data_IF_065705809242
#
_entry.id   IF_065705809242
#
_cell.length_a   1.000
_cell.length_b   1.000
_cell.length_c   1.000
_cell.angle_alpha   90.00
_cell.angle_beta   90.00
_cell.angle_gamma   90.00
#
_symmetry.space_group_name_H-M   'P 1'
#
loop_
_entity.id
_entity.type
_entity.pdbx_description
1 polymer ?
#
# COMPACT_ATOMS: atom_id res chain seq x y z
N UNK A 1 -3.77 -4.33 -13.14
CA UNK A 1 -3.88 -3.38 -12.60
C UNK A 1 -4.08 -3.21 -11.23
N UNK A 2 -3.33 -2.71 -10.52
CA UNK A 2 -2.95 -2.78 -8.79
C UNK A 2 -4.05 -2.20 -8.31
N UNK A 3 -4.55 -1.07 -8.22
CA UNK A 3 -5.40 -0.08 -8.54
C UNK A 3 -6.38 0.10 -9.31
N UNK A 4 -7.66 -0.63 -9.44
CA UNK A 4 -7.83 -0.80 -10.28
C UNK A 4 -9.56 0.46 -10.83
N UNK A 5 -9.95 1.32 -9.12
CA UNK A 5 -10.85 2.20 -9.50
C UNK A 5 -9.94 3.28 -9.17
N UNK A 6 -8.50 3.89 -9.32
CA UNK A 6 -7.98 4.86 -8.71
C UNK A 6 -8.20 6.06 -9.98
N UNK A 7 -8.64 7.12 -9.89
CA UNK A 7 -8.66 8.44 -10.32
C UNK A 7 -7.62 9.04 -9.90
N UNK A 8 -6.97 9.65 -11.32
CA UNK A 8 -6.24 11.11 -11.26
C UNK A 8 -6.49 12.43 -10.00
N UNK A 9 -7.70 12.73 -10.48
CA UNK A 9 -8.41 14.10 -10.43
C UNK A 9 -9.35 14.01 -9.54
N UNK A 10 -10.03 12.88 -9.01
CA UNK A 10 -10.98 12.69 -7.90
C UNK A 10 -10.26 13.42 -6.07
N UNK A 11 -9.43 13.69 -5.78
CA UNK A 11 -8.75 14.25 -4.57
C UNK A 11 -9.03 12.87 -4.07
N UNK A 12 -8.86 11.72 -4.09
CA UNK A 12 -8.64 10.52 -3.04
C UNK A 12 -7.60 9.84 -3.10
N UNK A 13 -6.55 8.81 -2.15
CA UNK A 13 -5.93 7.83 -2.33
C UNK A 13 -6.47 6.52 -2.56
N UNK A 14 -6.14 5.75 -3.32
CA UNK A 14 -6.62 4.32 -3.05
C UNK A 14 -5.65 3.44 -2.85
N UNK A 15 -5.87 2.55 -1.28
CA UNK A 15 -5.21 1.96 -0.67
C UNK A 15 -5.74 0.42 -0.81
N UNK A 16 -4.97 -0.35 -1.07
CA UNK A 16 -4.89 -1.87 -1.13
C UNK A 16 -4.04 -2.48 -0.11
N UNK A 17 -4.76 -3.10 0.95
CA UNK A 17 -4.32 -3.77 1.97
C UNK A 17 -4.62 -4.87 1.90
N UNK A 18 -3.38 -6.06 2.55
CA UNK A 18 -3.35 -7.94 2.04
C UNK A 18 -3.70 -8.09 3.46
N UNK A 19 -4.66 -8.55 3.88
CA UNK A 19 -4.81 -9.33 5.32
C UNK A 19 -4.00 -10.31 5.10
N UNK A 20 -3.81 -11.64 6.84
CA UNK A 20 -3.27 -12.27 7.23
C UNK A 20 -4.11 -13.46 5.65
N UNK A 21 -3.58 -14.21 5.35
CA UNK A 21 -3.87 -15.02 4.19
C UNK A 21 -2.86 -16.05 3.83
N UNK A 22 -3.17 -17.04 3.84
CA UNK A 22 -1.92 -18.47 2.75
C UNK A 22 -1.87 -18.45 1.85
N UNK A 23 -0.76 -18.94 1.39
CA UNK A 23 0.22 -18.50 0.59
C UNK A 23 -0.08 -18.69 -0.71
N UNK A 24 -1.09 -19.98 -0.61
CA UNK A 24 -1.87 -20.12 -2.01
C UNK A 24 -3.02 -19.19 -2.27
N UNK A 25 -3.41 -18.16 -1.43
CA UNK A 25 -4.01 -17.51 -1.89
C UNK A 25 -3.33 -15.49 -2.27
N UNK A 26 -1.96 -15.65 -1.67
CA UNK A 26 -1.46 -14.74 -2.08
C UNK A 26 -0.70 -14.78 -3.58
N UNK A 27 -0.71 -16.24 -3.78
CA UNK A 27 -0.52 -16.49 -5.41
C UNK A 27 -1.23 -16.12 -5.92
N UNK A 28 -3.03 -15.96 -5.37
CA UNK A 28 -4.15 -15.66 -6.38
C UNK A 28 -4.10 -14.50 -6.66
N UNK A 29 -4.22 -13.97 -5.41
CA UNK A 29 -4.04 -12.27 -5.74
C UNK A 29 -3.07 -12.21 -6.40
N UNK A 30 -1.87 -12.40 -5.88
CA UNK A 30 -0.79 -11.72 -7.32
C UNK A 30 -0.95 -12.09 -8.91
N UNK A 31 -1.46 -12.98 -9.02
CA UNK A 31 -1.61 -12.74 -10.39
C UNK A 31 -3.40 -12.03 -10.63
N UNK A 32 -4.26 -12.08 -9.88
CA UNK A 32 -5.19 -11.20 -10.49
C UNK A 32 -5.12 -9.91 -10.21
N UNK A 33 -3.81 -9.45 -10.28
CA UNK A 33 -3.56 -7.84 -9.88
C UNK A 33 -3.37 -7.39 -11.40
N UNK A 34 -3.18 -8.99 -12.35
CA UNK A 34 -3.27 -8.07 -13.64
C UNK A 34 -4.26 -7.31 -14.50
N UNK A 35 -5.38 -8.20 -14.31
CA UNK A 35 -6.60 -7.71 -14.52
C UNK A 35 -7.30 -6.57 -13.50
N UNK A 36 -7.13 -6.45 -12.29
CA UNK A 36 -7.37 -6.10 -11.02
C UNK A 36 -8.56 -6.83 -10.51
N UNK A 37 -8.90 -7.85 -10.63
CA UNK A 37 -9.72 -8.50 -9.89
C UNK A 37 -9.39 -9.20 -8.16
N UNK A 38 -8.29 -8.95 -8.17
CA UNK A 38 -7.50 -9.02 -6.49
C UNK A 38 -8.07 -8.13 -5.62
N UNK A 39 -8.86 -7.31 -5.91
CA UNK A 39 -9.63 -6.59 -4.90
C UNK A 39 -11.07 -7.54 -4.49
N UNK A 40 -11.27 -8.55 -5.13
CA UNK A 40 -12.59 -9.05 -4.38
C UNK A 40 -11.90 -10.11 -3.68
N UNK A 41 -10.75 -10.38 -3.51
CA UNK A 41 -10.44 -11.30 -2.81
C UNK A 41 -11.06 -11.08 -0.99
N UNK A 42 -11.22 -11.90 -0.07
CA UNK A 42 -11.96 -11.60 0.65
C UNK A 42 -10.80 -11.42 2.02
N UNK A 43 -9.28 -11.57 1.27
CA UNK A 43 -8.14 -11.20 1.82
C UNK A 43 -7.74 -9.89 1.54
N UNK A 44 -8.60 -9.20 0.78
CA UNK A 44 -8.09 -7.77 0.59
C UNK A 44 -8.85 -6.93 0.63
N UNK A 45 -8.71 -5.81 1.51
CA UNK A 45 -9.25 -4.77 2.08
C UNK A 45 -8.87 -3.73 0.71
N UNK A 46 -10.10 -3.02 0.39
CA UNK A 46 -9.67 -1.49 -0.75
C UNK A 46 -10.42 -0.73 -0.37
N UNK A 47 -10.09 0.60 0.10
CA UNK A 47 -10.31 1.68 0.40
C UNK A 47 -10.25 2.84 -0.19
N UNK A 48 -10.61 3.81 -0.04
CA UNK A 48 -10.54 5.37 -0.76
C UNK A 48 -10.54 6.29 0.08
N UNK A 49 -9.40 7.29 0.75
CA UNK A 49 -9.12 8.07 1.61
C UNK A 49 -8.97 9.02 0.92
N UNK A 50 -9.14 10.76 1.87
CA UNK A 50 -7.97 11.38 1.52
C UNK A 50 -6.87 11.49 2.19
N UNK A 51 -6.96 11.11 3.45
CA UNK A 51 -5.54 11.32 4.35
C UNK A 51 -4.92 9.46 4.87
N UNK A 52 -3.97 8.97 5.29
CA UNK A 52 -3.77 8.43 6.37
C UNK A 52 -2.48 8.47 6.65
N UNK A 53 -2.70 7.54 8.22
CA UNK A 53 -1.14 7.76 8.86
C UNK A 53 -0.98 6.02 8.72
N UNK A 54 0.32 5.82 8.64
CA UNK A 54 0.86 4.65 8.32
C UNK A 54 1.79 4.52 9.70
N UNK A 55 2.15 3.50 10.42
CA UNK A 55 2.68 3.10 11.45
C UNK A 55 3.44 2.14 11.20
N UNK A 56 4.79 1.73 10.89
CA UNK A 56 5.74 0.94 10.54
C UNK A 56 5.93 0.20 11.71
N UNK A 57 5.87 -1.11 11.46
CA UNK A 57 5.81 -1.86 13.02
C UNK A 57 7.11 -3.14 12.19
N UNK A 58 6.86 -3.95 13.52
CA UNK A 58 7.90 -5.24 13.21
C UNK A 58 7.22 -6.08 12.39
N UNK A 59 7.62 -6.91 11.64
CA UNK A 59 7.33 -8.16 11.59
C UNK A 59 7.20 -9.09 12.24
N UNK A 60 6.03 -10.02 11.92
CA UNK A 60 5.06 -10.63 12.15
C UNK A 60 5.59 -11.77 13.26
N UNK A 61 6.35 -12.87 11.75
CA UNK A 61 7.35 -14.21 11.96
C UNK A 61 8.44 -13.93 12.54
N UNK A 62 9.02 -12.51 13.05
CA UNK A 62 10.34 -12.41 13.12
C UNK A 62 10.38 -10.83 13.72
N UNK A 63 9.67 -10.76 14.93
CA UNK A 63 9.54 -9.36 15.90
C UNK A 63 10.72 -8.48 15.95
N UNK A 64 11.93 -9.04 15.89
CA UNK A 64 13.01 -8.41 15.86
C UNK A 64 13.30 -7.78 14.58
N UNK A 65 12.92 -7.91 13.36
CA UNK A 65 12.75 -7.44 12.07
C UNK A 65 11.47 -6.68 11.80
N UNK A 66 11.75 -4.99 11.40
CA UNK A 66 11.01 -3.98 10.98
C UNK A 66 11.02 -4.61 9.25
N UNK A 67 9.66 -3.71 8.88
CA UNK A 67 9.72 -3.83 7.68
C UNK A 67 10.70 -2.81 6.32
N UNK A 68 9.78 -2.53 5.36
CA UNK A 68 10.80 -1.64 4.28
C UNK A 68 9.17 -0.89 3.95
N UNK A 69 9.33 0.86 3.73
CA UNK A 69 8.88 1.43 3.37
C UNK A 69 9.53 2.23 2.16
N UNK A 70 8.44 1.99 1.32
CA UNK A 70 8.90 2.30 -0.42
C UNK A 70 8.05 2.90 -1.37
N UNK A 71 8.60 4.06 -1.93
CA UNK A 71 8.29 5.34 -2.49
C UNK A 71 8.45 5.12 -4.15
N UNK A 72 7.14 4.84 -5.36
CA UNK A 72 7.94 4.93 -6.37
C UNK A 72 9.29 3.92 -6.51
N UNK A 73 9.46 2.96 -6.38
CA UNK A 73 10.60 2.00 -6.75
C UNK A 73 11.57 2.21 -5.46
N UNK A 74 11.87 3.32 -4.71
CA UNK A 74 12.85 3.47 -3.75
C UNK A 74 12.07 3.70 -2.36
N UNK A 75 13.63 2.93 -1.76
CA UNK A 75 13.57 3.01 -0.33
C UNK A 75 13.57 4.33 0.82
N UNK A 76 12.40 4.82 1.32
CA UNK A 76 12.43 5.92 2.46
C UNK A 76 12.89 5.61 3.63
N UNK A 77 12.29 4.24 3.98
CA UNK A 77 13.13 3.55 5.57
C UNK A 77 12.64 2.80 6.05
N UNK A 78 13.59 2.53 6.26
CA UNK A 78 14.25 0.69 6.83
C UNK A 78 14.13 0.63 8.18
N UNK A 79 13.30 -0.93 8.36
CA UNK A 79 13.38 -0.99 10.21
C UNK A 79 14.50 -1.90 10.58
N UNK A 80 15.11 -2.05 11.87
CA UNK A 80 16.13 -2.84 12.15
C UNK A 80 15.80 -4.32 11.79
N UNK A 81 17.55 -4.79 11.44
CA UNK A 81 17.45 -6.02 10.51
C UNK A 81 16.87 -6.80 9.10
N UNK A 82 16.51 -5.65 8.20
CA UNK A 82 16.19 -5.54 6.95
C UNK A 82 17.31 -5.80 6.17
N UNK A 83 17.52 -6.01 5.15
CA UNK A 83 18.43 -6.03 4.16
C UNK A 83 19.06 -4.38 4.26
N UNK A 84 20.34 -4.15 4.02
CA UNK A 84 21.14 -3.18 3.76
C UNK A 84 20.65 -2.21 5.16
N UNK A 85 19.94 -2.55 6.05
CA UNK A 85 19.14 -1.46 7.40
C UNK A 85 20.64 -0.96 7.98
N UNK A 86 20.86 0.14 7.87
CA UNK A 86 22.07 0.82 8.30
C UNK A 86 23.70 1.25 7.55
N UNK A 87 23.41 0.79 6.38
CA UNK A 87 24.51 1.12 5.48
C UNK A 87 24.44 2.53 4.57
N UNK A 88 23.28 2.82 4.53
CA UNK A 88 22.84 3.88 4.28
C UNK A 88 22.10 4.50 4.60
N UNK A 89 21.98 6.04 4.76
CA UNK A 89 20.74 7.08 5.38
C UNK A 89 19.52 7.17 4.77
N UNK A 90 18.50 6.73 5.44
CA UNK A 90 16.81 6.60 5.07
C UNK A 90 16.64 7.58 4.92
N UNK A 91 15.72 8.51 3.81
CA UNK A 91 15.08 9.81 3.64
C UNK A 91 14.34 10.40 5.13
N UNK A 92 13.46 8.85 5.61
CA UNK A 92 12.94 8.96 6.57
C UNK A 92 13.08 7.86 7.71
N UNK A 93 12.77 8.23 9.04
CA UNK A 93 13.29 7.29 10.01
C UNK A 93 11.84 6.15 9.94
N UNK A 94 12.17 4.99 11.08
CA UNK A 94 11.59 4.01 10.55
C UNK A 94 10.95 3.81 12.12
N UNK A 95 9.67 3.85 12.16
CA UNK A 95 9.13 3.49 13.66
C UNK A 95 7.87 4.96 13.56
N UNK A 96 8.37 5.98 13.77
CA UNK A 96 7.54 7.35 13.49
C UNK A 96 6.13 7.14 12.97
N UNK A 97 5.18 7.40 13.34
CA UNK A 97 4.35 7.62 11.90
C UNK A 97 4.85 8.29 10.70
N UNK A 98 4.18 8.40 9.39
CA UNK A 98 4.17 8.46 8.32
C UNK A 98 2.94 8.74 8.01
N UNK A 99 2.60 10.13 7.43
CA UNK A 99 1.44 10.80 6.95
C UNK A 99 1.47 10.88 5.54
N UNK A 100 0.37 10.28 5.07
CA UNK A 100 0.17 10.27 3.51
C UNK A 100 -1.21 11.38 3.67
N UNK A 101 -0.76 12.38 2.71
CA UNK A 101 -1.93 12.83 2.05
C UNK A 101 -2.03 13.47 0.64
N UNK A 102 -3.01 14.03 0.01
CA UNK A 102 -3.17 14.54 -1.91
C UNK A 102 -3.41 15.50 -1.29
N UNK A 103 -2.37 16.49 -2.41
CA UNK A 103 -2.66 17.76 -2.11
C UNK A 103 -2.80 17.79 -4.29
N UNK A 104 -4.64 17.92 -4.19
CA UNK A 104 -5.79 18.21 -5.48
C UNK A 104 -5.01 19.29 -6.47
N UNK A 105 -4.87 18.83 -7.57
CA UNK A 105 -4.32 19.85 -8.55
C UNK A 105 -2.89 20.70 -8.43
N UNK A 106 -2.43 20.08 -7.61
CA UNK A 106 -0.85 20.43 -7.06
C UNK A 106 -0.04 20.46 -8.79
N UNK A 107 -0.04 19.65 -9.60
CA UNK A 107 0.97 20.02 -10.89
C UNK A 107 -0.27 19.68 -12.24
N UNK A 108 0.17 20.29 -12.97
CA UNK A 108 -0.56 20.65 -14.26
C UNK A 108 0.99 19.37 -15.74
N UNK A 109 -0.03 18.68 -15.69
CA UNK A 109 0.67 17.37 -16.81
C UNK A 109 -0.03 17.57 -18.36
N UNK A 110 0.69 17.79 -19.28
CA UNK A 110 -0.16 17.40 -20.68
C UNK A 110 -0.20 16.26 -21.23
N UNK A 111 -1.24 15.67 -21.53
CA UNK A 111 -1.84 14.48 -22.16
C UNK A 111 -2.02 14.33 -23.43
N UNK A 112 -2.20 13.26 -24.23
CA UNK A 112 -3.03 13.30 -25.34
C UNK A 112 -3.86 13.30 -25.71
N UNK A 113 -5.05 14.21 -26.11
CA UNK A 113 -6.61 14.77 -26.21
C UNK A 113 -7.22 13.34 -26.44
N UNK A 114 -6.37 11.98 -27.19
CA UNK A 114 -7.55 10.75 -26.71
C UNK A 114 -7.94 10.36 -25.62
N UNK A 115 -7.04 10.37 -24.66
CA UNK A 115 -7.07 10.39 -23.33
C UNK A 115 -7.77 10.98 -22.52
N UNK A 116 -8.44 11.99 -22.90
CA UNK A 116 -9.14 12.87 -21.87
C UNK A 116 -10.61 12.15 -22.28
N UNK A 117 -10.81 11.53 -23.28
CA UNK A 117 -12.21 10.94 -23.26
C UNK A 117 -12.29 9.26 -22.40
N UNK A 118 -10.80 9.06 -21.92
CA UNK A 118 -11.02 7.86 -21.48
C UNK A 118 -10.53 8.06 -19.99
N UNK A 119 -10.87 9.42 -19.58
CA UNK A 119 -11.58 9.82 -17.84
C UNK A 119 -12.72 8.87 -17.45
N UNK A 120 -13.34 8.33 -18.35
CA UNK A 120 -14.07 7.41 -17.86
C UNK A 120 -13.69 6.04 -18.53
N UNK A 121 -12.75 5.74 -18.83
CA UNK A 121 -12.07 3.95 -19.10
C UNK A 121 -10.14 4.06 -19.20
N UNK A 122 -9.75 4.36 -17.79
CA UNK A 122 -8.44 3.35 -17.74
C UNK A 122 -7.21 3.61 -18.48
N UNK A 123 -6.96 4.86 -18.78
CA UNK A 123 -5.84 4.98 -19.74
C UNK A 123 -4.70 6.52 -19.29
N UNK A 124 -4.39 6.67 -18.18
CA UNK A 124 -3.33 7.32 -17.90
C UNK A 124 -2.40 6.18 -17.24
N UNK A 125 -0.86 5.56 -17.50
CA UNK A 125 -0.51 4.98 -16.67
C UNK A 125 0.10 5.34 -15.30
N UNK A 126 -1.07 5.10 -14.18
CA UNK A 126 -1.04 4.96 -13.24
C UNK A 126 0.55 4.77 -12.70
N UNK A 127 1.26 5.97 -12.82
CA UNK A 127 2.52 5.30 -11.66
C UNK A 127 1.72 5.12 -10.17
N UNK A 128 1.21 3.53 -10.70
CA UNK A 128 1.45 2.72 -9.02
C UNK A 128 2.38 3.01 -8.43
N UNK A 129 2.40 3.17 -7.09
CA UNK A 129 3.33 3.06 -6.02
C UNK A 129 3.41 1.52 -5.96
N UNK A 130 4.40 0.95 -7.01
CA UNK A 130 4.63 -0.19 -7.10
C UNK A 130 5.75 -0.72 -6.16
N UNK A 131 5.54 -0.52 -4.90
CA UNK A 131 6.75 -1.47 -4.41
C UNK A 131 6.70 -2.85 -4.72
N UNK A 132 8.19 -2.56 -5.03
CA UNK A 132 9.00 -3.77 -5.87
C UNK A 132 8.21 -5.15 -4.94
N UNK A 133 7.51 -6.53 -5.35
CA UNK A 133 6.90 -7.53 -4.87
C UNK A 133 8.12 -8.15 -4.37
N UNK A 134 8.51 -8.01 -3.28
CA UNK A 134 9.68 -8.66 -2.27
C UNK A 134 8.84 -8.59 -0.68
N UNK A 135 8.08 -9.76 -0.58
CA UNK A 135 7.25 -10.58 0.54
C UNK A 135 6.18 -9.03 0.91
N UNK A 136 4.92 -9.42 1.44
CA UNK A 136 4.08 -8.94 1.67
C UNK A 136 3.80 -9.12 3.15
N UNK A 137 3.88 -8.14 3.65
CA UNK A 137 3.31 -7.47 4.89
C UNK A 137 2.79 -7.16 5.40
N UNK A 138 1.97 -7.57 6.86
CA UNK A 138 0.29 -7.50 7.23
C UNK A 138 0.26 -6.51 7.66
N UNK A 139 -0.71 -5.70 7.37
CA UNK A 139 -1.93 -4.85 8.15
C UNK A 139 -3.34 -5.19 8.26
N UNK A 140 -3.80 -5.16 9.85
CA UNK A 140 -4.25 -5.65 10.86
C UNK A 140 -5.10 -5.19 11.60
N UNK A 141 -5.25 -3.22 11.47
CA UNK A 141 -6.30 -3.21 12.26
C UNK A 141 -6.49 -1.15 11.61
N UNK A 142 -7.37 -0.81 11.12
CA UNK A 142 -8.01 0.55 10.62
C UNK A 142 -8.75 0.55 11.55
N UNK A 143 -8.93 1.84 12.43
CA UNK A 143 -9.60 3.35 12.85
C UNK A 143 -9.87 4.46 11.98
N UNK A 144 -10.87 4.82 11.38
CA UNK A 144 -11.32 5.78 11.51
C UNK A 144 -11.80 6.79 12.39
N UNK A 145 -10.92 7.74 12.78
CA UNK A 145 -11.17 8.74 13.30
C UNK A 145 -12.19 10.09 12.34
N UNK A 146 -12.42 10.67 13.76
CA UNK A 146 -13.60 11.48 13.37
C UNK A 146 -13.31 12.69 12.67
N UNK A 147 -11.64 13.07 12.26
CA UNK A 147 -11.02 13.98 11.34
C UNK A 147 -10.71 13.28 9.90
N UNK A 148 -11.54 12.22 9.29
CA UNK A 148 -11.46 11.86 7.67
C UNK A 148 -9.89 11.02 7.93
N UNK A 149 -9.23 10.72 9.15
CA UNK A 149 -7.84 9.73 8.59
C UNK A 149 -7.85 8.62 9.14
N UNK A 150 -7.13 7.49 8.42
CA UNK A 150 -7.24 6.19 8.48
C UNK A 150 -5.80 6.43 9.15
N UNK A 151 -6.20 5.57 10.10
CA UNK A 151 -4.72 4.91 11.03
C UNK A 151 -5.01 3.79 10.40
N UNK A 152 -3.46 3.24 10.37
CA UNK A 152 -3.12 1.63 9.78
C UNK A 152 -1.72 1.86 10.50
N UNK A 153 -2.70 0.47 11.73
CA UNK A 153 -1.37 0.24 12.55
C UNK A 153 -1.09 -1.62 11.66
N UNK A 154 0.42 -1.41 11.91
CA UNK A 154 0.80 -2.85 11.23
C UNK A 154 0.73 -3.98 12.91
N UNK A 155 0.13 -4.62 12.70
CA UNK A 155 0.14 -6.26 14.04
C UNK A 155 -0.09 -7.43 13.13
N UNK A 156 0.31 -8.35 13.72
CA UNK A 156 -0.37 -9.54 13.23
C UNK A 156 -1.21 -10.85 13.81
N UNK A 157 -1.69 -11.17 13.80
CA UNK A 157 -2.75 -12.46 14.37
C UNK A 157 -2.13 -14.04 13.64
N UNK A 158 -1.81 -14.64 14.01
CA UNK A 158 -2.22 -16.30 12.83
C UNK A 158 -3.01 -17.05 14.61
N UNK A 159 -4.08 -17.37 13.95
CA UNK A 159 -4.70 -18.56 14.55
C UNK A 159 -3.93 -20.12 13.78
N UNK A 160 -3.25 -20.30 14.50
CA UNK A 160 -2.96 -21.68 14.37
C UNK A 160 -3.95 -22.78 15.04
N UNK A 161 -5.09 -23.27 14.27
CA UNK A 161 -5.33 -24.03 14.57
C UNK A 161 -5.22 -25.33 14.49
N UNK A 162 -4.68 -26.12 15.38
CA UNK A 162 -3.97 -27.59 15.59
C UNK A 162 -5.24 -28.43 15.04
N UNK A 163 -4.73 -29.27 14.43
CA UNK A 163 -5.07 -30.91 14.28
C UNK A 163 -4.52 -31.15 12.99
#
# INVERSE_FOLDING_TARGET
MPAPKAEFSDGFLDLALIKDCPKSALVSISMKIRDGTHVNSPYVIYLKVKAFKLFPGNRVDEPKKGGIVDVDGEVIARGEGTYASGQDADLMAYGPPIEVTVDQGLAMVFSPIDDQQDQDANSIRGQVLTSHFRQYELLTKSTLTNDEILTLRWLYSSNEHNN
#
